data_IF_531214595750
#
_entry.id   IF_531214595750
#
_cell.length_a   1.000
_cell.length_b   1.000
_cell.length_c   1.000
_cell.angle_alpha   90.00
_cell.angle_beta   90.00
_cell.angle_gamma   90.00
#
_symmetry.space_group_name_H-M   'P 1'
#
loop_
_entity.id
_entity.type
_entity.pdbx_description
1 polymer ?
#
# COMPACT_ATOMS: atom_id res chain seq x y z
N UNK A 1 1.86 -1.16 6.61
CA UNK A 1 1.40 -2.21 5.95
C UNK A 1 1.10 -1.46 4.30
N UNK A 2 1.13 -2.51 3.68
CA UNK A 2 1.13 -2.36 1.99
C UNK A 2 0.36 -3.62 1.95
N UNK A 3 -0.17 -3.50 0.75
CA UNK A 3 -1.47 -4.45 0.12
C UNK A 3 -1.67 -3.89 -1.61
N UNK A 4 -2.52 -5.23 -2.00
CA UNK A 4 -3.25 -5.12 -3.51
C UNK A 4 -4.16 -4.35 -3.03
N UNK A 5 -5.09 -4.12 -3.77
CA UNK A 5 -6.61 -3.59 -3.71
C UNK A 5 -7.57 -4.97 -3.97
N UNK A 6 -7.83 -4.95 -2.92
CA UNK A 6 -9.15 -6.20 -2.98
C UNK A 6 -10.48 -5.86 -3.21
N UNK A 7 -11.32 -7.13 -3.55
CA UNK A 7 -12.36 -6.47 -4.11
C UNK A 7 -13.15 -7.97 -4.24
N UNK A 8 -14.55 -7.94 -4.05
CA UNK A 8 -15.37 -8.32 -4.35
C UNK A 8 -16.37 -8.33 -5.33
N UNK A 9 -17.12 -9.26 -6.00
CA UNK A 9 -17.68 -9.14 -6.86
C UNK A 9 -19.09 -9.67 -6.71
N UNK A 10 -20.47 -9.14 -7.13
CA UNK A 10 -21.64 -9.91 -6.86
C UNK A 10 -22.34 -9.37 -8.47
N UNK A 11 -23.42 -10.03 -8.47
CA UNK A 11 -24.42 -9.74 -9.40
C UNK A 11 -24.52 -10.73 -10.07
N UNK A 12 -24.57 -10.15 -11.62
CA UNK A 12 -24.40 -10.68 -12.81
C UNK A 12 -23.07 -11.31 -13.28
N UNK A 13 -23.08 -12.47 -14.21
CA UNK A 13 -21.37 -12.50 -14.96
C UNK A 13 -21.05 -11.45 -15.19
N UNK A 14 -21.64 -10.24 -16.34
CA UNK A 14 -21.01 -9.49 -16.93
C UNK A 14 -20.64 -8.43 -15.87
N UNK A 15 -21.03 -8.14 -14.98
CA UNK A 15 -21.05 -7.00 -13.90
C UNK A 15 -19.61 -7.17 -13.20
N UNK A 16 -19.77 -8.88 -12.64
CA UNK A 16 -18.41 -9.40 -12.14
C UNK A 16 -17.39 -9.45 -12.86
N UNK A 17 -17.27 -9.41 -14.06
CA UNK A 17 -16.26 -9.32 -15.52
C UNK A 17 -15.72 -7.47 -15.09
N UNK A 18 -16.83 -6.82 -15.59
CA UNK A 18 -16.53 -5.07 -15.13
C UNK A 18 -15.78 -5.12 -13.94
N UNK A 19 -16.17 -5.58 -12.69
CA UNK A 19 -15.58 -5.03 -11.38
C UNK A 19 -13.96 -6.16 -11.40
N UNK A 20 -13.72 -7.13 -11.68
CA UNK A 20 -12.88 -7.80 -11.57
C UNK A 20 -11.45 -7.04 -12.71
N UNK A 21 -12.25 -6.36 -14.00
CA UNK A 21 -11.13 -5.59 -14.66
C UNK A 21 -11.10 -4.23 -13.78
N UNK A 22 -11.87 -3.24 -13.10
CA UNK A 22 -11.10 -2.65 -12.10
C UNK A 22 -10.19 -2.62 -11.27
N UNK A 23 -10.79 -3.66 -10.28
CA UNK A 23 -9.92 -4.34 -9.27
C UNK A 23 -8.29 -4.26 -10.05
N UNK A 24 -8.76 -4.95 -11.05
CA UNK A 24 -7.03 -5.47 -12.15
C UNK A 24 -6.30 -4.36 -12.54
N UNK A 25 -7.45 -2.98 -13.33
CA UNK A 25 -6.82 -1.74 -13.49
C UNK A 25 -6.09 -1.10 -11.96
N UNK A 26 -6.41 -0.89 -10.85
CA UNK A 26 -6.57 -0.47 -9.53
C UNK A 26 -5.29 -0.95 -9.24
N UNK A 27 -4.68 -2.20 -9.20
CA UNK A 27 -3.70 -2.71 -8.98
C UNK A 27 -2.78 -2.54 -9.51
N UNK A 28 -2.75 -2.29 -11.06
CA UNK A 28 -1.75 -1.28 -11.58
C UNK A 28 -1.47 -0.33 -11.58
N UNK A 29 -2.56 0.72 -11.29
CA UNK A 29 -2.60 1.94 -10.90
C UNK A 29 -1.61 2.25 -9.81
N UNK A 30 -1.75 1.32 -9.08
CA UNK A 30 -1.24 1.67 -7.26
C UNK A 30 -0.04 1.17 -7.30
N UNK A 31 0.18 -0.19 -7.84
CA UNK A 31 1.85 -0.16 -8.20
C UNK A 31 2.90 0.63 -8.55
N UNK A 32 1.86 1.27 -9.99
CA UNK A 32 3.00 2.43 -10.77
C UNK A 32 3.16 3.85 -9.49
N UNK A 33 2.07 3.68 -9.47
CA UNK A 33 2.45 4.92 -7.91
C UNK A 33 3.24 4.49 -7.05
N UNK A 34 3.20 3.33 -6.36
CA UNK A 34 4.57 3.01 -5.62
C UNK A 34 5.85 2.98 -5.74
N UNK A 35 5.79 2.19 -7.26
CA UNK A 35 6.82 2.66 -7.92
C UNK A 35 7.85 3.40 -8.28
N UNK A 36 6.78 4.70 -8.51
CA UNK A 36 7.26 5.78 -8.60
C UNK A 36 7.69 6.87 -7.65
N UNK A 37 7.02 6.67 -6.82
CA UNK A 37 7.27 7.14 -5.32
C UNK A 37 8.38 6.35 -4.46
N UNK A 38 8.46 4.82 -4.47
CA UNK A 38 9.48 4.40 -3.41
C UNK A 38 10.90 4.24 -3.94
N UNK A 39 11.02 4.31 -5.54
CA UNK A 39 12.15 3.81 -6.55
C UNK A 39 12.13 2.51 -6.22
N UNK A 40 11.34 1.73 -6.01
CA UNK A 40 11.63 0.03 -6.02
C UNK A 40 10.98 -0.39 -7.45
N UNK A 41 11.71 -1.53 -8.20
CA UNK A 41 11.19 -2.42 -9.04
C UNK A 41 9.95 -2.57 -8.98
N UNK A 42 9.05 -2.63 -10.26
CA UNK A 42 7.66 -3.07 -10.30
C UNK A 42 6.94 -4.61 -9.47
N UNK A 43 8.34 -5.15 -9.86
CA UNK A 43 8.27 -6.54 -9.38
C UNK A 43 7.96 -6.89 -7.78
N UNK A 44 9.09 -6.22 -7.49
CA UNK A 44 9.28 -5.96 -6.08
C UNK A 44 7.95 -5.95 -5.36
N UNK A 45 7.19 -4.85 -5.57
CA UNK A 45 6.16 -3.84 -5.33
C UNK A 45 5.01 -5.11 -5.39
N UNK A 46 4.64 -5.74 -6.48
CA UNK A 46 3.73 -6.79 -6.98
C UNK A 46 3.90 -7.89 -6.10
N UNK A 47 5.12 -8.36 -6.08
CA UNK A 47 4.62 -9.22 -4.82
C UNK A 47 5.13 -9.05 -3.43
N UNK A 48 5.63 -7.64 -2.92
CA UNK A 48 5.55 -7.13 -1.69
C UNK A 48 3.74 -6.96 -1.03
N UNK A 49 3.05 -6.65 -2.30
CA UNK A 49 1.52 -6.25 -1.80
C UNK A 49 0.58 -7.42 -2.25
N UNK A 50 1.17 -8.70 -2.71
CA UNK A 50 0.13 -9.70 -2.82
C UNK A 50 -0.35 -9.60 -1.71
N UNK A 51 0.15 -9.86 -0.38
CA UNK A 51 -0.53 -10.16 0.56
C UNK A 51 -0.39 -9.06 1.74
N UNK A 52 -0.78 -8.46 2.71
CA UNK A 52 -0.57 -7.81 3.60
C UNK A 52 0.55 -8.30 3.98
N UNK A 53 1.49 -6.56 4.24
CA UNK A 53 3.02 -6.53 4.61
C UNK A 53 2.79 -5.33 5.90
N UNK A 54 2.94 -6.10 6.72
CA UNK A 54 3.42 -4.79 7.72
C UNK A 54 4.71 -4.22 7.92
N UNK A 55 5.14 -3.18 7.93
CA UNK A 55 6.65 -2.87 8.47
C UNK A 55 6.43 -1.51 9.42
N UNK A 56 7.75 -1.44 10.03
CA UNK A 56 7.96 -0.71 11.08
C UNK A 56 8.18 0.46 10.12
N UNK A 57 7.99 1.30 11.13
CA UNK A 57 8.33 3.02 10.34
C UNK A 57 10.01 2.97 9.64
N UNK A 58 11.00 2.19 10.73
CA UNK A 58 12.41 2.64 9.80
C UNK A 58 12.24 1.79 8.57
N UNK A 59 11.97 0.12 8.73
CA UNK A 59 11.57 -0.20 7.60
C UNK A 59 10.74 0.39 6.21
N UNK A 60 10.11 1.05 6.67
CA UNK A 60 8.84 1.92 5.37
C UNK A 60 9.83 2.86 5.20
N UNK A 61 10.77 3.20 5.79
CA UNK A 61 11.45 4.58 5.61
C UNK A 61 12.60 4.19 4.45
N UNK A 62 13.61 2.60 4.62
CA UNK A 62 14.11 2.20 3.86
C UNK A 62 13.54 1.69 2.35
N UNK A 63 12.25 0.92 2.47
CA UNK A 63 11.19 0.97 1.52
C UNK A 63 11.37 2.20 0.51
N UNK A 64 11.42 2.96 1.01
CA UNK A 64 10.76 4.45 0.01
C UNK A 64 9.49 4.84 0.14
N UNK A 65 8.87 4.39 1.32
CA UNK A 65 7.17 4.59 1.14
C UNK A 65 7.17 5.72 2.33
N UNK A 66 8.42 6.61 2.76
CA UNK A 66 7.86 7.75 3.98
C UNK A 66 9.70 8.18 3.62
N UNK A 67 9.16 9.77 3.70
CA UNK A 67 10.75 10.22 3.94
C UNK A 67 11.47 10.55 5.10
N UNK A 68 10.75 10.16 6.20
CA UNK A 68 11.82 10.45 7.31
C UNK A 68 10.99 9.66 8.52
N UNK A 69 11.65 8.96 9.55
CA UNK A 69 10.94 8.71 11.07
C UNK A 69 11.01 10.00 12.00
N UNK A 70 9.73 10.56 12.20
CA UNK A 70 10.10 11.26 12.95
C UNK A 70 9.68 10.35 14.52
N UNK A 71 10.86 10.92 16.01
CA UNK A 71 11.09 10.40 16.68
C UNK A 71 10.78 11.28 18.01
N UNK A 72 9.98 11.19 18.22
CA UNK A 72 9.41 12.49 19.64
C UNK A 72 9.92 12.11 21.03
N UNK A 73 10.44 12.96 21.92
CA UNK A 73 10.54 12.08 23.17
C UNK A 73 8.61 12.25 23.46
N UNK A 74 8.29 11.96 24.43
CA UNK A 74 6.79 11.71 24.37
C UNK A 74 6.39 12.71 25.46
N UNK A 75 6.98 13.66 25.31
CA UNK A 75 6.53 14.73 26.16
C UNK A 75 5.38 14.89 25.27
N UNK A 76 4.70 14.51 24.77
CA UNK A 76 3.61 15.03 24.50
C UNK A 76 2.71 14.48 24.76
N UNK A 77 2.80 14.51 25.04
CA UNK A 77 2.40 14.59 25.40
C UNK A 77 1.69 14.47 26.11
N UNK A 78 1.80 14.61 26.35
CA UNK A 78 0.85 15.26 27.01
C UNK A 78 0.40 15.34 27.64
N UNK A 79 0.23 15.97 27.49
CA UNK A 79 -0.57 16.40 28.38
C UNK A 79 -0.76 16.12 28.89
N UNK A 80 -0.41 16.36 28.45
CA UNK A 80 -1.29 16.07 29.83
C UNK A 80 -1.66 16.05 30.02
N UNK A 81 -1.50 16.36 30.00
CA UNK A 81 -2.26 16.13 30.27
C UNK A 81 -2.85 16.40 30.50
#
# INVERSE_FOLDING_TARGET
MIHQPLGGAQGQSTDIQIQAKEILRLREVGNDILAKHTGQPREKLIADTERDNFMTAEEAKEYGLIDEVITRPVKIEKPKE
#
